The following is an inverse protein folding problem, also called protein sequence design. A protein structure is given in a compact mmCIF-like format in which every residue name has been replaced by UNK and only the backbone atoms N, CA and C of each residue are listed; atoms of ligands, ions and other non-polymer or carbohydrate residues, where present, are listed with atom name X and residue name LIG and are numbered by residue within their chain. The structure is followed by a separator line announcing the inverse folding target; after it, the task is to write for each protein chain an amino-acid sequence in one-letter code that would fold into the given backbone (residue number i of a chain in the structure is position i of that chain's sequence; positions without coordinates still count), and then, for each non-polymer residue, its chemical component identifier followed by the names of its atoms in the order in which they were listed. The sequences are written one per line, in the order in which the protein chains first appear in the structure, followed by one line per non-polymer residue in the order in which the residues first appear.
data_IF_213750087181
#
_entry.id   IF_213750087181
#
_cell.length_a   1.000
_cell.length_b   1.000
_cell.length_c   1.000
_cell.angle_alpha   90.00
_cell.angle_beta   90.00
_cell.angle_gamma   90.00
#
_symmetry.space_group_name_H-M   'P 1'
#
loop_
_entity.id
_entity.type
_entity.pdbx_description
1 polymer ?
#
# COMPACT_ATOMS: atom_id res chain seq x y z
N UNK A 1 -37.03 -56.11 36.00
CA UNK A 1 -35.76 -54.93 36.89
C UNK A 1 -34.60 -55.15 35.50
N UNK A 2 -34.64 -54.44 34.57
CA UNK A 2 -33.45 -54.33 33.37
C UNK A 2 -33.92 -52.88 32.85
N UNK A 3 -33.35 -51.87 33.26
CA UNK A 3 -33.26 -50.59 32.83
C UNK A 3 -32.38 -49.89 33.10
N UNK A 4 -30.86 -49.55 33.45
CA UNK A 4 -30.42 -48.92 33.92
C UNK A 4 -29.07 -49.27 33.43
N UNK A 5 -28.43 -49.72 31.90
CA UNK A 5 -26.79 -49.35 31.42
C UNK A 5 -27.07 -48.83 30.23
N UNK A 6 -27.65 -47.94 29.69
CA UNK A 6 -27.27 -47.06 28.51
C UNK A 6 -26.97 -45.13 28.65
N UNK A 7 -26.68 -45.16 29.79
CA UNK A 7 -26.56 -43.44 29.72
C UNK A 7 -25.46 -42.71 30.16
N UNK A 8 -23.98 -43.56 30.12
CA UNK A 8 -22.83 -42.94 30.71
C UNK A 8 -21.85 -43.20 29.77
N UNK A 9 -22.38 -43.43 28.73
CA UNK A 9 -20.65 -43.63 27.36
C UNK A 9 -20.95 -41.98 26.35
N UNK A 10 -22.19 -40.70 26.62
CA UNK A 10 -21.70 -40.09 25.68
C UNK A 10 -21.29 -37.70 25.72
N UNK A 11 -20.83 -38.50 27.09
CA UNK A 11 -20.29 -36.97 27.11
C UNK A 11 -19.44 -36.52 27.22
N UNK A 12 -18.23 -36.96 26.77
CA UNK A 12 -16.52 -36.86 26.69
C UNK A 12 -15.56 -37.10 25.37
N UNK A 13 -16.27 -36.09 24.45
CA UNK A 13 -15.38 -35.67 23.61
C UNK A 13 -15.52 -34.48 22.97
N UNK A 14 -15.84 -33.35 23.93
CA UNK A 14 -16.14 -32.21 22.80
C UNK A 14 -15.04 -30.96 23.07
N UNK A 15 -14.02 -31.28 23.83
CA UNK A 15 -12.90 -30.32 24.59
C UNK A 15 -11.65 -29.91 24.16
N UNK A 16 -11.64 -30.82 22.51
CA UNK A 16 -9.77 -30.72 21.97
C UNK A 16 -10.36 -30.56 20.62
N UNK A 17 -11.59 -29.58 20.23
CA UNK A 17 -12.06 -28.86 19.10
C UNK A 17 -11.70 -27.24 19.01
N UNK A 18 -11.57 -26.65 20.30
CA UNK A 18 -12.12 -25.50 20.44
C UNK A 18 -10.57 -24.08 20.02
N UNK A 19 -9.71 -25.04 20.37
CA UNK A 19 -8.21 -24.01 19.69
C UNK A 19 -7.86 -23.88 18.23
N UNK A 20 -8.12 -24.98 17.18
CA UNK A 20 -7.87 -24.41 16.13
C UNK A 20 -9.06 -24.30 15.29
N UNK A 21 -10.59 -24.10 15.87
CA UNK A 21 -11.26 -23.20 15.22
C UNK A 21 -11.56 -21.65 15.40
N UNK A 22 -10.95 -21.45 16.88
CA UNK A 22 -10.33 -20.10 17.01
C UNK A 22 -9.45 -19.80 16.26
N UNK A 23 -8.37 -20.15 15.93
CA UNK A 23 -7.16 -19.91 14.74
C UNK A 23 -7.50 -19.81 14.06
N UNK A 24 -8.58 -20.71 12.74
CA UNK A 24 -9.19 -20.54 11.47
C UNK A 24 -9.74 -18.74 11.70
N UNK A 25 -10.63 -18.78 12.65
CA UNK A 25 -11.12 -17.26 12.30
C UNK A 25 -10.35 -16.12 12.90
N UNK A 26 -9.62 -16.33 13.77
CA UNK A 26 -8.23 -15.39 13.78
C UNK A 26 -7.63 -14.88 12.33
N UNK A 27 -7.03 -15.98 11.35
CA UNK A 27 -6.66 -16.25 9.89
C UNK A 27 -7.53 -15.75 9.38
N UNK A 28 -8.98 -16.29 8.53
CA UNK A 28 -9.91 -15.54 7.97
C UNK A 28 -10.34 -14.25 8.78
N UNK A 29 -10.26 -13.49 9.46
CA UNK A 29 -10.32 -12.01 9.79
C UNK A 29 -9.25 -11.29 9.61
N UNK A 30 -7.85 -11.67 10.03
CA UNK A 30 -6.56 -11.03 9.65
C UNK A 30 -6.56 -10.82 7.89
N UNK A 31 -7.14 -11.73 7.15
CA UNK A 31 -6.65 -11.64 5.65
C UNK A 31 -8.16 -10.89 5.07
N UNK A 32 -9.31 -10.78 5.98
CA UNK A 32 -10.22 -10.06 5.78
C UNK A 32 -10.00 -8.49 5.89
N UNK A 33 -9.25 -8.32 6.91
CA UNK A 33 -8.67 -6.74 7.57
C UNK A 33 -7.60 -6.50 6.42
N UNK A 34 -6.44 -7.57 6.13
CA UNK A 34 -6.24 -6.77 5.13
C UNK A 34 -6.22 -6.73 4.15
N UNK A 35 -7.48 -7.25 3.21
CA UNK A 35 -7.87 -6.57 1.96
C UNK A 35 -8.49 -5.78 1.97
N UNK A 36 -9.64 -5.54 3.25
CA UNK A 36 -10.27 -4.11 3.07
C UNK A 36 -9.23 -2.76 3.27
N UNK A 37 -7.90 -3.30 4.27
CA UNK A 37 -7.37 -2.21 4.13
C UNK A 37 -6.41 -2.07 2.75
N UNK A 38 -6.10 -2.60 2.24
CA UNK A 38 -5.52 -2.44 1.08
C UNK A 38 -6.37 -2.20 0.02
N UNK A 39 -7.95 -2.57 -0.25
CA UNK A 39 -8.72 -1.56 -0.95
C UNK A 39 -9.21 -0.25 -0.37
N UNK A 40 -8.81 0.01 0.75
CA UNK A 40 -9.24 1.37 0.86
C UNK A 40 -7.72 2.13 1.08
N UNK A 41 -6.38 1.37 0.51
CA UNK A 41 -5.26 2.23 0.32
C UNK A 41 -5.74 2.58 -1.48
N UNK A 42 -6.07 1.50 -2.10
CA UNK A 42 -6.19 1.48 -3.49
C UNK A 42 -7.19 2.59 -3.27
N UNK A 43 -8.35 3.02 -3.48
CA UNK A 43 -9.22 4.23 -3.10
C UNK A 43 -8.34 5.95 -2.86
N UNK A 44 -7.50 5.54 -1.59
CA UNK A 44 -6.74 6.66 -1.77
C UNK A 44 -5.62 7.24 -2.25
N UNK A 45 -4.90 6.53 -2.82
CA UNK A 45 -4.11 6.66 -4.00
C UNK A 45 -4.86 6.90 -5.46
N UNK A 46 -6.15 6.54 -5.58
CA UNK A 46 -7.09 6.90 -6.84
C UNK A 46 -7.12 8.41 -6.48
N UNK A 47 -7.75 8.93 -5.11
CA UNK A 47 -8.36 10.01 -4.79
C UNK A 47 -6.88 11.32 -4.65
N UNK A 48 -5.91 10.56 -4.38
CA UNK A 48 -4.57 11.51 -4.75
C UNK A 48 -4.53 12.02 -6.02
N UNK A 49 -4.22 10.40 -7.43
CA UNK A 49 -4.27 10.89 -8.45
C UNK A 49 -5.61 11.56 -9.15
N UNK A 50 -6.90 12.21 -8.77
CA UNK A 50 -7.64 12.36 -8.83
C UNK A 50 -7.06 14.48 -8.56
N UNK A 51 -6.90 14.19 -7.33
CA UNK A 51 -6.55 15.50 -6.67
C UNK A 51 -5.33 16.08 -7.76
N UNK A 52 -4.52 15.29 -7.73
CA UNK A 52 -3.12 16.10 -8.94
C UNK A 52 -3.92 16.25 -10.46
N UNK A 53 -4.74 15.80 -11.08
CA UNK A 53 -5.25 16.11 -11.87
C UNK A 53 -6.15 16.97 -11.75
N UNK A 54 -6.61 17.08 -11.10
CA UNK A 54 -7.57 18.61 -10.39
C UNK A 54 -6.57 20.01 -9.90
N UNK A 55 -5.21 19.81 -10.24
CA UNK A 55 -4.27 20.60 -9.30
C UNK A 55 -5.33 21.39 -7.75
N UNK A 56 -5.63 20.62 -7.22
CA UNK A 56 -6.37 20.94 -5.78
C UNK A 56 -5.34 20.10 -4.96
N UNK A 57 -4.65 20.98 -4.02
CA UNK A 57 -3.66 20.78 -2.86
C UNK A 57 -4.36 20.35 -1.47
N UNK A 58 -5.21 20.83 -1.32
CA UNK A 58 -6.12 20.98 -0.08
C UNK A 58 -6.80 18.95 -0.36
N UNK A 59 -6.68 18.17 -1.60
CA UNK A 59 -7.56 16.71 -1.61
C UNK A 59 -5.98 15.99 -1.84
N UNK A 60 -4.52 16.61 -2.47
CA UNK A 60 -3.78 15.74 -2.11
C UNK A 60 -3.18 15.84 -0.91
N UNK A 61 -3.44 17.27 -0.11
CA UNK A 61 -2.99 16.60 1.40
C UNK A 61 -4.06 15.41 2.45
N UNK A 62 -5.27 15.67 1.84
CA UNK A 62 -5.68 14.53 2.57
C UNK A 62 -6.05 13.05 2.28
N UNK A 63 -5.94 13.27 1.03
CA UNK A 63 -5.56 11.94 0.06
C UNK A 63 -3.67 11.31 0.64
N UNK A 64 -2.89 11.98 0.90
CA UNK A 64 -1.81 11.58 1.65
C UNK A 64 -1.80 11.64 3.31
N UNK A 65 -2.63 11.99 3.71
CA UNK A 65 -2.90 11.61 5.29
C UNK A 65 -3.88 10.61 5.68
N UNK A 66 -4.50 9.90 4.45
CA UNK A 66 -5.38 8.95 4.47
C UNK A 66 -4.58 7.96 4.29
N UNK A 67 -3.68 7.67 3.21
CA UNK A 67 -2.50 6.75 2.59
C UNK A 67 -1.71 6.61 4.18
N UNK A 68 -1.24 7.60 4.56
CA UNK A 68 -0.07 7.44 5.76
C UNK A 68 -1.43 6.64 6.61
N UNK A 69 -2.41 7.30 7.23
CA UNK A 69 -2.87 5.99 8.23
C UNK A 69 -3.46 4.88 7.73
N UNK A 70 -3.56 4.58 6.34
CA UNK A 70 -3.67 3.05 5.82
C UNK A 70 -2.07 2.45 6.14
N UNK A 71 -1.17 2.93 5.82
CA UNK A 71 0.67 2.39 6.00
C UNK A 71 0.48 1.90 7.32
N UNK A 72 -0.08 2.64 8.99
CA UNK A 72 0.39 2.36 10.13
C UNK A 72 -0.80 1.11 10.38
N UNK A 73 -2.29 1.09 10.06
CA UNK A 73 -2.87 0.15 9.96
C UNK A 73 -2.12 -1.26 9.78
N UNK A 74 -1.95 -0.83 8.10
CA UNK A 74 -1.31 -1.94 7.58
C UNK A 74 -0.15 -2.89 8.44
N UNK A 75 0.78 -1.26 9.13
CA UNK A 75 1.90 -2.35 10.27
C UNK A 75 1.27 -2.95 11.17
N UNK A 76 0.29 -2.41 12.34
CA UNK A 76 -0.36 -3.09 12.89
C UNK A 76 -1.20 -4.68 12.12
N UNK A 77 -1.56 -5.02 11.39
CA UNK A 77 -1.71 -5.63 10.99
C UNK A 77 -0.71 -7.01 10.87
N UNK A 78 0.37 -6.27 10.64
CA UNK A 78 1.43 -7.26 10.00
C UNK A 78 2.27 -7.45 11.00
N UNK A 79 2.34 -7.25 12.67
CA UNK A 79 2.59 -7.03 13.86
C UNK A 79 1.44 -8.26 14.14
N UNK A 80 0.31 -8.13 13.75
CA UNK A 80 -0.78 -9.39 14.41
C UNK A 80 -0.65 -10.66 13.33
N UNK A 81 0.08 -10.24 12.24
CA UNK A 81 0.15 -11.57 11.26
C UNK A 81 1.67 -12.38 11.91
N UNK A 82 2.75 -11.56 12.08
CA UNK A 82 3.81 -12.17 13.11
C UNK A 82 3.39 -12.65 14.09
N UNK A 83 3.09 -12.24 14.99
CA UNK A 83 2.17 -13.03 16.48
C UNK A 83 1.98 -14.07 16.20
N UNK A 84 0.61 -14.73 15.14
CA UNK A 84 -0.45 -15.66 14.56
C UNK A 84 0.79 -16.41 14.04
N UNK A 85 1.19 -15.80 13.24
CA UNK A 85 2.17 -16.90 12.52
C UNK A 85 3.58 -17.94 13.56
N UNK A 86 3.85 -16.85 14.40
CA UNK A 86 4.71 -17.52 15.55
C UNK A 86 3.92 -19.38 15.81
N UNK A 87 2.67 -18.27 16.37
CA UNK A 87 1.88 -19.62 17.27
C UNK A 87 1.34 -20.75 15.60
N UNK A 88 1.64 -20.51 14.88
CA UNK A 88 0.94 -21.52 13.82
C UNK A 88 2.55 -22.45 13.65
N UNK A 89 3.66 -21.83 13.54
CA UNK A 89 4.93 -21.80 13.42
C UNK A 89 4.86 -23.32 14.20
N UNK A 90 4.65 -22.59 15.87
CA UNK A 90 4.73 -23.97 16.78
C UNK A 90 4.51 -25.88 16.41
N UNK A 91 3.52 -25.25 15.26
CA UNK A 91 2.73 -26.80 14.33
C UNK A 91 3.76 -27.09 13.27
N UNK A 92 4.48 -26.38 12.80
CA UNK A 92 5.40 -26.52 11.40
C UNK A 92 6.78 -26.70 11.85
N UNK A 93 7.46 -27.46 11.18
CA UNK A 93 9.03 -27.58 11.32
C UNK A 93 9.55 -26.66 9.78
N UNK A 94 9.20 -25.82 10.00
CA UNK A 94 9.81 -25.00 8.34
C UNK A 94 10.89 -23.93 8.43
N UNK A 95 11.91 -23.81 8.61
CA UNK A 95 12.70 -22.70 8.15
C UNK A 95 12.79 -21.91 7.36
N UNK A 96 11.22 -20.48 7.80
CA UNK A 96 11.32 -19.28 6.47
C UNK A 96 10.17 -18.95 6.97
N UNK A 97 10.10 -17.64 6.32
CA UNK A 97 9.04 -16.63 6.95
C UNK A 97 7.42 -17.58 6.25
N UNK A 98 6.85 -17.44 7.27
CA UNK A 98 5.56 -18.17 7.47
C UNK A 98 4.37 -17.24 6.38
N UNK A 99 4.08 -17.20 5.61
CA UNK A 99 3.13 -16.94 4.56
C UNK A 99 1.55 -16.71 5.16
N UNK A 100 0.98 -15.84 4.51
CA UNK A 100 -0.30 -15.87 5.10
C UNK A 100 -1.12 -17.37 4.02
N UNK A 101 -0.66 -17.72 2.86
CA UNK A 101 -1.34 -19.11 2.50
C UNK A 101 -0.63 -19.72 3.03
N UNK A 102 0.94 -20.42 4.33
CA UNK A 102 1.24 -21.09 4.71
C UNK A 102 -0.45 -21.44 6.26
N UNK A 103 -0.44 -19.96 6.38
CA UNK A 103 -1.26 -20.13 7.81
C UNK A 103 -2.68 -20.67 7.15
N UNK A 104 -3.08 -20.27 6.34
CA UNK A 104 -4.46 -20.91 5.72
C UNK A 104 -4.25 -22.62 5.54
N UNK A 105 -3.48 -22.95 5.04
CA UNK A 105 -3.05 -24.87 4.82
C UNK A 105 -2.74 -24.94 6.37
N UNK A 106 -2.29 -24.21 6.91
CA UNK A 106 -1.63 -25.04 8.63
C UNK A 106 -2.88 -25.49 9.33
N UNK A 107 -4.49 -24.30 9.40
CA UNK A 107 -5.27 -24.56 9.87
C UNK A 107 -6.02 -26.01 9.42
N UNK A 108 -6.13 -26.78 10.48
CA UNK A 108 -6.57 -28.21 10.22
C UNK A 108 -7.71 -28.36 12.12
N UNK A 109 -8.76 -28.47 11.61
CA UNK A 109 -9.45 -29.33 10.63
C UNK A 109 -10.43 -28.23 9.92
N UNK A 110 -10.40 -27.84 8.98
CA UNK A 110 -11.14 -26.96 8.22
C UNK A 110 -11.64 -28.25 6.88
N UNK A 111 -13.25 -27.58 6.66
CA UNK A 111 -14.00 -28.30 5.83
C UNK A 111 -13.11 -27.73 4.48
N UNK A 112 -12.90 -28.78 3.34
CA UNK A 112 -12.32 -28.41 2.11
C UNK A 112 -13.02 -27.18 1.91
N UNK A 113 -14.09 -26.78 1.90
CA UNK A 113 -14.56 -25.34 1.42
C UNK A 113 -14.08 -24.41 1.75
N UNK A 114 -13.87 -24.24 3.06
CA UNK A 114 -13.57 -22.97 3.72
C UNK A 114 -12.00 -22.41 4.07
N UNK A 115 -11.15 -24.12 3.55
CA UNK A 115 -9.87 -23.81 3.59
C UNK A 115 -9.41 -23.26 1.60
N UNK A 116 -10.58 -23.73 0.86
CA UNK A 116 -10.28 -22.75 -0.35
C UNK A 116 -10.81 -21.32 -0.62
N UNK A 117 -11.89 -21.14 0.32
CA UNK A 117 -12.50 -19.61 0.51
C UNK A 117 -11.40 -18.83 1.13
N UNK A 118 -10.72 -19.20 2.36
CA UNK A 118 -9.26 -18.58 2.51
C UNK A 118 -8.09 -18.40 1.61
N UNK A 119 -7.69 -18.99 0.48
CA UNK A 119 -6.64 -19.43 -0.67
C UNK A 119 -7.29 -18.44 -1.54
N UNK A 120 -8.32 -17.87 -1.59
CA UNK A 120 -8.78 -17.55 -2.79
C UNK A 120 -8.94 -15.87 -2.12
N UNK A 121 -9.01 -15.73 -1.04
CA UNK A 121 -9.32 -14.28 -0.35
C UNK A 121 -7.63 -14.01 -0.32
N UNK A 122 -6.69 -14.68 -0.19
CA UNK A 122 -4.76 -14.68 -0.22
C UNK A 122 -4.78 -14.36 -1.55
N UNK A 123 -5.60 -15.11 -2.77
CA UNK A 123 -5.31 -14.88 -4.14
C UNK A 123 -5.77 -12.96 -4.42
N UNK A 124 -6.95 -12.94 -4.13
CA UNK A 124 -7.69 -11.67 -3.96
C UNK A 124 -6.62 -10.74 -3.32
N UNK A 125 -6.20 -10.57 -1.94
CA UNK A 125 -4.88 -9.79 -1.52
C UNK A 125 -3.98 -9.30 -2.50
N UNK A 126 -3.41 -10.52 -2.95
CA UNK A 126 -2.13 -9.89 -4.04
C UNK A 126 -2.30 -9.68 -5.23
N UNK A 127 -3.44 -9.26 -5.40
CA UNK A 127 -3.57 -8.79 -6.88
C UNK A 127 -4.33 -7.77 -6.30
N UNK A 128 -5.02 -7.38 -5.00
CA UNK A 128 -5.22 -5.87 -4.59
C UNK A 128 -3.57 -5.25 -4.20
N UNK A 129 -2.87 -6.22 -3.51
CA UNK A 129 -1.50 -5.53 -3.55
C UNK A 129 -0.69 -5.04 -4.30
N UNK A 130 -0.92 -5.58 -5.62
CA UNK A 130 -0.22 -5.35 -6.72
C UNK A 130 -0.53 -4.27 -7.82
N UNK A 131 -2.13 -4.18 -7.50
CA UNK A 131 -2.53 -3.21 -8.25
C UNK A 131 -2.14 -1.51 -7.25
N UNK A 132 -2.36 -1.85 -5.95
CA UNK A 132 -1.82 -0.64 -5.47
C UNK A 132 -0.13 -0.02 -6.04
N UNK A 133 0.34 -1.01 -5.74
CA UNK A 133 1.73 -0.80 -5.98
C UNK A 133 2.19 -0.13 -7.57
N UNK A 134 1.51 -0.44 -8.31
CA UNK A 134 1.10 -0.35 -9.87
C UNK A 134 0.74 1.09 -9.94
N UNK A 135 -0.39 1.21 -9.55
CA UNK A 135 -0.67 2.94 -9.43
C UNK A 135 0.19 3.52 -8.43
N UNK A 136 0.19 3.26 -7.05
CA UNK A 136 1.82 4.24 -6.33
C UNK A 136 2.53 4.25 -7.11
N UNK A 137 3.48 3.47 -8.04
CA UNK A 137 4.31 4.29 -8.95
C UNK A 137 4.17 5.54 -9.94
N UNK A 138 3.62 4.54 -10.79
CA UNK A 138 2.60 5.18 -12.08
C UNK A 138 1.89 7.16 -11.58
N UNK A 139 2.09 7.20 -10.08
CA UNK A 139 1.57 8.52 -9.44
C UNK A 139 2.95 9.23 -9.04
N UNK A 140 4.02 8.09 -8.44
CA UNK A 140 5.23 9.35 -8.06
C UNK A 140 5.71 9.18 -9.56
N UNK A 141 5.94 8.40 -10.56
CA UNK A 141 6.35 8.74 -11.97
C UNK A 141 5.79 10.54 -12.21
N UNK A 142 4.33 10.31 -12.55
CA UNK A 142 3.21 11.85 -12.66
C UNK A 142 3.68 12.80 -11.90
N UNK A 143 4.46 12.69 -10.29
CA UNK A 143 4.84 13.72 -10.11
C UNK A 143 5.69 14.26 -9.85
N UNK A 144 6.84 13.22 -10.31
CA UNK A 144 8.19 13.65 -10.41
C UNK A 144 8.64 14.55 -11.86
N UNK A 145 7.86 13.78 -12.86
CA UNK A 145 7.80 14.76 -14.05
C UNK A 145 7.17 16.49 -14.09
N UNK A 146 5.82 16.58 -13.21
CA UNK A 146 5.24 17.79 -13.07
C UNK A 146 5.94 18.69 -12.02
N UNK A 147 6.83 18.08 -11.46
CA UNK A 147 7.81 19.14 -10.49
C UNK A 147 8.81 19.49 -11.64
N UNK A 148 9.36 18.70 -12.32
CA UNK A 148 10.77 18.99 -13.22
C UNK A 148 10.20 20.09 -14.52
N UNK A 149 8.47 19.86 -14.85
CA UNK A 149 8.24 20.65 -15.58
C UNK A 149 8.05 22.72 -14.93
N UNK A 150 7.67 22.44 -13.67
CA UNK A 150 7.27 23.90 -12.67
C UNK A 150 8.61 24.20 -12.48
N UNK A 151 9.80 23.37 -12.56
CA UNK A 151 11.11 24.03 -12.31
C UNK A 151 11.57 24.52 -13.44
N UNK A 152 11.16 23.92 -15.01
CA UNK A 152 12.16 24.11 -16.30
C UNK A 152 10.98 25.15 -16.79
N UNK A 153 9.53 25.82 -16.14
CA UNK A 153 9.24 27.11 -16.38
C UNK A 153 9.78 27.95 -15.32
N UNK A 154 9.85 27.70 -14.23
CA UNK A 154 10.20 28.80 -12.90
C UNK A 154 11.84 29.52 -13.64
N UNK A 155 12.85 28.62 -14.32
CA UNK A 155 13.62 28.96 -15.12
C UNK A 155 13.40 29.82 -16.02
N UNK A 156 12.64 29.33 -17.07
CA UNK A 156 12.22 30.29 -18.00
C UNK A 156 11.70 31.45 -17.76
N UNK A 157 10.77 31.74 -16.54
CA UNK A 157 9.94 32.94 -16.30
C UNK A 157 11.56 33.70 -16.05
N UNK A 158 12.31 32.61 -14.79
CA UNK A 158 13.65 33.92 -14.61
C UNK A 158 14.65 34.38 -15.99
N UNK A 159 14.65 33.56 -16.67
CA UNK A 159 15.70 34.03 -17.95
C UNK A 159 14.85 35.24 -18.12
N UNK A 160 13.65 35.11 -18.56
CA UNK A 160 12.64 36.26 -19.67
C UNK A 160 12.30 37.42 -18.58
N UNK A 161 12.40 37.68 -17.00
CA UNK A 161 12.32 38.35 -16.72
C UNK A 161 14.12 38.99 -16.42
N UNK A 162 15.09 38.59 -16.66
CA UNK A 162 16.09 38.54 -16.06
C UNK A 162 16.48 39.34 -17.71
N UNK A 163 15.93 39.43 -18.68
CA UNK A 163 16.09 40.22 -19.91
C UNK A 163 15.63 41.18 -20.42
N UNK A 164 14.74 41.30 -19.61
CA UNK A 164 13.11 42.39 -19.42
C UNK A 164 14.09 43.66 -18.38
N UNK A 165 14.71 42.94 -17.43
CA UNK A 165 15.66 44.57 -16.44
C UNK A 165 16.57 45.12 -17.50
N UNK A 166 17.26 44.03 -18.53
CA UNK A 166 17.95 44.35 -19.24
C UNK A 166 17.56 46.05 -20.06
N UNK A 167 16.29 46.09 -20.42
CA UNK A 167 15.74 46.98 -20.79
C UNK A 167 15.28 47.91 -20.43
N UNK A 168 15.03 48.75 -19.21
CA UNK A 168 14.76 49.22 -18.24
C UNK A 168 15.10 51.09 -18.77
N UNK A 169 13.80 51.30 -19.16
CA UNK A 169 13.90 53.11 -19.51
C UNK A 169 14.82 53.77 -19.28
N UNK A 170 15.97 53.58 -18.80
CA UNK A 170 16.74 54.81 -19.11
C UNK A 170 18.23 53.58 -20.29
N UNK A 171 17.99 53.39 -21.34
CA UNK A 171 18.14 52.51 -22.23
C UNK A 171 19.36 52.62 -22.27
N UNK A 172 20.57 52.09 -21.62
CA UNK A 172 21.87 51.76 -21.38
C UNK A 172 21.99 50.50 -21.37
N UNK A 173 22.53 49.91 -22.46
CA UNK A 173 22.75 48.59 -22.45
C UNK A 173 24.27 48.33 -21.34
N UNK A 174 24.22 47.67 -20.49
CA UNK A 174 25.53 47.77 -19.69
C UNK A 174 26.84 47.00 -20.78
N UNK A 175 27.53 47.52 -21.66
CA UNK A 175 28.62 47.23 -22.51
C UNK A 175 29.46 46.24 -21.94
N UNK A 176 29.52 45.39 -20.95
CA UNK A 176 30.50 44.51 -20.57
C UNK A 176 30.55 43.30 -20.85
N UNK A 177 29.44 42.70 -21.98
CA UNK A 177 29.41 41.22 -22.03
C UNK A 177 29.32 41.10 -23.96
N UNK A 178 29.45 42.64 -24.53
CA UNK A 178 29.66 42.38 -25.94
C UNK A 178 30.45 42.69 -26.98
N UNK A 179 31.69 42.10 -26.72
CA UNK A 179 32.96 42.44 -27.11
C UNK A 179 33.63 40.84 -27.29
N UNK A 180 32.80 39.92 -27.45
CA UNK A 180 33.29 38.71 -28.16
C UNK A 180 32.98 37.94 -28.99
N UNK A 181 32.01 38.67 -29.57
CA UNK A 181 31.11 38.11 -31.04
C UNK A 181 31.15 39.34 -32.12
N UNK A 182 32.46 39.45 -32.49
CA UNK A 182 32.56 39.94 -34.27
C UNK A 182 33.98 40.12 -34.08
N UNK A 183 35.23 39.31 -34.64
CA UNK A 183 36.02 39.76 -35.33
C UNK A 183 35.71 40.05 -36.68
N UNK A 184 35.91 40.45 -37.69
CA UNK A 184 35.84 40.65 -38.66
C UNK A 184 37.36 40.23 -39.85
N UNK A 185 37.67 39.15 -40.10
CA UNK A 185 38.26 38.66 -41.45
C UNK A 185 38.03 38.98 -42.93
N UNK A 186 38.58 40.24 -43.08
CA UNK A 186 38.70 39.85 -44.87
C UNK A 186 40.10 38.90 -45.32
#
# INVERSE_FOLDING_TARGET
MTTQLKAKHQASTNSANVPSRDMAAQVSKLIADFLHAHQRMLLAVQAHRDAVRRASLDDMAQALNAQQALMEEIAALEATRTALAKVCAGNTLRSGPITLSDMAKAVEPLESDARDFLLAQVSELRIVMTRVRTEQSALGQAAMQLATHVDSLMRLVVQKLSTAGVYGRTGRVDAHRAALAVDMRS
#
